data_IF_480893126300
#
_entry.id   IF_480893126300
#
_cell.length_a   1.000
_cell.length_b   1.000
_cell.length_c   1.000
_cell.angle_alpha   90.00
_cell.angle_beta   90.00
_cell.angle_gamma   90.00
#
_symmetry.space_group_name_H-M   'P 1'
#
loop_
_entity.id
_entity.type
_entity.pdbx_description
1 polymer ?
#
# COMPACT_ATOMS: atom_id res chain seq x y z
N UNK A 1 20.32 -14.38 -4.61
CA UNK A 1 19.46 -14.83 -5.08
C UNK A 1 19.61 -14.83 -6.77
N UNK A 2 19.46 -15.47 -7.17
CA UNK A 2 19.76 -16.02 -9.34
C UNK A 2 19.12 -15.19 -10.26
N UNK A 3 19.23 -14.77 -11.15
CA UNK A 3 19.12 -13.89 -11.99
C UNK A 3 19.49 -14.55 -13.56
N UNK A 4 18.81 -15.28 -14.42
CA UNK A 4 18.53 -15.52 -15.48
C UNK A 4 18.33 -14.48 -16.81
N UNK A 5 18.77 -13.87 -17.46
CA UNK A 5 19.24 -13.11 -18.38
C UNK A 5 18.75 -13.53 -19.49
N UNK A 6 17.71 -12.97 -20.95
CA UNK A 6 17.47 -13.38 -22.03
C UNK A 6 18.49 -13.78 -22.90
N UNK A 7 19.72 -13.05 -22.42
CA UNK A 7 21.04 -13.65 -22.86
C UNK A 7 21.33 -14.88 -23.16
N UNK A 8 20.91 -15.43 -21.74
CA UNK A 8 21.50 -16.68 -21.60
C UNK A 8 22.18 -16.80 -20.00
N UNK A 9 23.03 -15.41 -19.93
CA UNK A 9 23.83 -15.01 -18.73
C UNK A 9 22.92 -14.95 -17.39
N UNK A 10 23.73 -15.60 -16.19
CA UNK A 10 23.24 -15.61 -15.24
C UNK A 10 24.41 -15.02 -14.29
N UNK A 11 23.39 -14.25 -13.59
CA UNK A 11 24.22 -13.20 -12.46
C UNK A 11 22.95 -13.69 -10.77
N UNK A 12 24.05 -14.21 -10.31
CA UNK A 12 24.27 -14.59 -8.41
C UNK A 12 24.56 -13.48 -7.64
N UNK A 13 23.45 -12.97 -7.10
CA UNK A 13 24.27 -11.86 -5.82
C UNK A 13 23.13 -11.42 -5.38
N UNK A 14 23.11 -10.35 -3.94
CA UNK A 14 22.53 -10.10 -3.42
C UNK A 14 21.45 -8.36 -4.01
N UNK A 15 20.11 -8.71 -3.73
CA UNK A 15 19.11 -7.76 -4.59
C UNK A 15 19.17 -6.16 -3.41
N UNK A 16 19.58 -5.29 -3.96
CA UNK A 16 19.52 -3.97 -2.97
C UNK A 16 18.23 -3.19 -3.02
N UNK A 17 17.94 -2.92 -4.60
CA UNK A 17 16.95 -2.50 -5.26
C UNK A 17 16.02 -3.18 -6.26
N UNK A 18 15.00 -2.83 -6.09
CA UNK A 18 13.93 -3.29 -7.72
C UNK A 18 12.93 -2.25 -7.47
N UNK A 19 12.85 -2.09 -8.73
CA UNK A 19 11.87 -0.51 -9.29
C UNK A 19 10.45 -1.07 -9.68
N UNK A 20 9.56 -0.47 -10.06
CA UNK A 20 8.34 -0.86 -10.55
C UNK A 20 8.58 -1.13 -12.00
N UNK A 21 9.59 -1.12 -12.97
CA UNK A 21 9.89 -1.55 -14.09
C UNK A 21 10.47 -3.15 -14.00
N UNK A 22 10.60 -3.62 -13.17
CA UNK A 22 11.67 -4.43 -11.99
C UNK A 22 13.35 -4.11 -13.14
N UNK A 23 13.69 -2.95 -12.93
CA UNK A 23 14.82 -2.70 -12.79
C UNK A 23 15.35 -3.10 -11.39
N UNK A 24 16.63 -3.49 -11.54
CA UNK A 24 17.44 -4.13 -10.45
C UNK A 24 18.67 -4.02 -10.29
N UNK A 25 18.78 -3.08 -9.12
CA UNK A 25 20.59 -3.08 -8.43
C UNK A 25 21.12 -4.47 -8.04
N UNK A 26 22.05 -5.06 -7.81
CA UNK A 26 22.25 -6.29 -7.50
C UNK A 26 24.01 -5.62 -7.13
N UNK A 27 24.48 -6.52 -5.65
CA UNK A 27 25.78 -6.60 -5.23
C UNK A 27 26.06 -8.10 -5.17
N UNK A 28 27.39 -7.84 -4.71
CA UNK A 28 28.41 -8.67 -4.85
C UNK A 28 28.25 -9.74 -5.37
N UNK A 29 27.93 -9.55 -6.90
CA UNK A 29 27.43 -9.91 -7.86
C UNK A 29 28.51 -11.19 -8.58
N UNK A 30 28.41 -12.54 -9.00
CA UNK A 30 29.18 -13.53 -9.35
C UNK A 30 27.88 -13.55 -11.10
N UNK A 31 28.78 -13.02 -12.24
CA UNK A 31 28.34 -13.14 -13.24
C UNK A 31 28.60 -14.72 -13.90
N UNK A 32 27.65 -15.15 -14.37
CA UNK A 32 27.86 -16.31 -15.48
C UNK A 32 27.88 -16.20 -16.76
N UNK A 33 29.09 -16.66 -18.48
CA UNK A 33 28.61 -15.89 -19.61
C UNK A 33 27.31 -16.92 -19.82
N UNK A 34 26.67 -16.95 -20.68
CA UNK A 34 25.75 -17.99 -21.65
C UNK A 34 26.41 -19.00 -21.53
N UNK A 35 27.70 -19.10 -22.09
CA UNK A 35 28.38 -20.55 -22.09
C UNK A 35 28.94 -21.06 -20.89
N UNK A 36 28.49 -20.62 -19.89
CA UNK A 36 29.17 -21.25 -18.56
C UNK A 36 30.02 -21.64 -18.42
N UNK A 37 31.28 -21.02 -19.25
CA UNK A 37 32.81 -21.33 -19.06
C UNK A 37 33.45 -20.04 -18.78
N UNK A 38 32.60 -18.85 -18.36
CA UNK A 38 33.40 -17.62 -18.30
C UNK A 38 32.36 -16.98 -16.47
N UNK A 39 33.40 -16.83 -15.52
CA UNK A 39 32.68 -16.23 -14.16
C UNK A 39 33.61 -15.16 -13.97
N UNK A 40 32.36 -13.67 -13.72
CA UNK A 40 33.45 -12.39 -13.50
C UNK A 40 32.30 -12.02 -12.03
N UNK A 41 33.73 -11.97 -11.19
CA UNK A 41 32.99 -10.95 -9.94
C UNK A 41 32.69 -9.22 -9.94
N UNK A 42 31.59 -9.20 -9.61
CA UNK A 42 31.39 -8.23 -9.50
C UNK A 42 30.77 -7.11 -8.80
N UNK A 43 31.42 -5.51 -7.91
CA UNK A 43 30.95 -5.35 -6.72
C UNK A 43 29.38 -4.64 -6.95
N UNK A 44 29.17 -4.37 -7.66
CA UNK A 44 27.45 -3.67 -7.98
C UNK A 44 27.11 -4.26 -9.49
N UNK A 45 25.93 -4.15 -9.64
CA UNK A 45 25.66 -4.46 -11.31
C UNK A 45 23.69 -3.69 -11.66
N UNK A 46 24.36 -2.94 -12.20
CA UNK A 46 22.41 -2.76 -12.85
C UNK A 46 21.81 -3.57 -13.72
N UNK A 47 21.00 -3.55 -13.84
CA UNK A 47 19.97 -4.65 -14.53
C UNK A 47 19.06 -4.53 -14.98
N UNK A 48 18.50 -4.29 -16.43
CA UNK A 48 17.44 -3.71 -16.65
C UNK A 48 16.18 -4.76 -16.66
N UNK A 49 14.98 -4.34 -16.21
CA UNK A 49 13.94 -5.08 -15.80
C UNK A 49 13.37 -5.89 -17.06
N UNK A 50 13.50 -5.76 -18.89
CA UNK A 50 13.12 -5.87 -19.63
C UNK A 50 14.20 -7.23 -20.23
N UNK A 51 14.95 -7.05 -19.86
CA UNK A 51 16.07 -8.25 -20.15
C UNK A 51 16.21 -9.37 -19.67
N UNK A 52 15.18 -9.77 -18.26
CA UNK A 52 15.41 -10.36 -17.47
C UNK A 52 14.27 -11.62 -18.13
N UNK A 53 14.76 -13.07 -17.73
CA UNK A 53 13.49 -13.86 -18.39
C UNK A 53 13.03 -14.29 -16.92
N UNK A 54 14.11 -14.70 -15.77
CA UNK A 54 13.17 -15.09 -14.92
C UNK A 54 14.18 -15.18 -13.33
N UNK A 55 13.63 -15.00 -12.18
CA UNK A 55 14.83 -15.02 -10.99
C UNK A 55 14.23 -15.78 -10.03
N UNK A 56 15.55 -16.56 -9.95
CA UNK A 56 15.18 -17.52 -8.60
C UNK A 56 14.85 -16.93 -7.06
N UNK A 57 13.76 -17.31 -6.50
CA UNK A 57 13.77 -16.70 -4.86
C UNK A 57 14.25 -17.83 -4.56
N UNK A 58 14.29 -17.82 -2.89
CA UNK A 58 14.19 -19.02 -1.66
C UNK A 58 12.74 -19.12 -1.31
N UNK A 59 12.65 -20.11 -1.19
CA UNK A 59 10.86 -20.51 -0.65
C UNK A 59 10.41 -19.53 0.67
N UNK A 60 11.62 -19.87 1.18
CA UNK A 60 11.13 -18.81 2.71
C UNK A 60 10.69 -17.33 2.75
N UNK A 61 10.88 -16.50 1.42
CA UNK A 61 10.73 -15.11 1.20
C UNK A 61 8.74 -15.69 1.06
N UNK A 62 8.21 -16.58 0.55
CA UNK A 62 6.88 -16.79 0.19
C UNK A 62 6.15 -16.15 1.56
N UNK A 63 6.33 -17.16 2.47
CA UNK A 63 5.66 -16.88 4.05
C UNK A 63 5.72 -15.63 4.60
N UNK A 64 7.51 -15.17 4.23
CA UNK A 64 7.54 -13.53 4.73
C UNK A 64 6.40 -12.43 4.64
N UNK A 65 5.98 -12.83 2.90
CA UNK A 65 5.17 -11.80 2.48
C UNK A 65 4.26 -12.06 2.55
N UNK A 66 3.57 -13.13 2.89
CA UNK A 66 2.06 -13.67 3.10
C UNK A 66 2.03 -12.67 4.58
N UNK A 67 2.65 -12.94 5.29
CA UNK A 67 2.80 -12.17 6.58
C UNK A 67 3.12 -10.58 6.57
N UNK A 68 3.48 -10.02 5.79
CA UNK A 68 3.80 -8.71 5.44
C UNK A 68 2.33 -8.14 4.93
N UNK A 69 1.40 -8.90 4.00
CA UNK A 69 0.75 -8.75 3.45
C UNK A 69 -0.73 -8.36 4.26
N UNK A 70 -0.75 -9.21 5.07
CA UNK A 70 -1.80 -9.88 6.14
C UNK A 70 -1.80 -8.17 7.33
N UNK A 71 -0.52 -8.06 8.07
CA UNK A 71 -0.25 -6.62 8.44
C UNK A 71 -0.39 -5.93 7.48
N UNK A 72 -0.38 -5.22 6.62
CA UNK A 72 -0.28 -4.34 5.76
C UNK A 72 -2.16 -4.52 5.53
N UNK A 73 -2.70 -5.15 5.16
CA UNK A 73 -4.28 -5.13 5.27
C UNK A 73 -4.87 -4.95 6.64
N UNK A 74 -4.61 -5.44 7.61
CA UNK A 74 -4.95 -5.59 8.62
C UNK A 74 -4.97 -3.44 9.13
N UNK A 75 -3.51 -2.67 8.84
CA UNK A 75 -3.27 -1.20 8.81
C UNK A 75 -4.57 -0.71 8.10
N UNK A 76 -4.64 -0.97 6.97
CA UNK A 76 -6.16 -0.18 5.96
C UNK A 76 -7.34 -0.68 6.11
N UNK A 77 -7.39 -1.72 7.11
CA UNK A 77 -8.80 -1.55 7.87
C UNK A 77 -9.05 -0.75 8.70
N UNK A 78 -8.28 -0.30 8.96
CA UNK A 78 -8.48 0.12 10.35
C UNK A 78 -9.35 1.91 10.51
N UNK A 79 -9.25 2.54 8.80
CA UNK A 79 -9.64 3.57 8.61
C UNK A 79 -10.75 4.11 7.89
N UNK A 80 -11.78 3.41 7.93
CA UNK A 80 -13.15 3.20 6.99
C UNK A 80 -14.20 2.88 7.80
N UNK A 81 -14.97 3.44 9.12
CA UNK A 81 -15.66 3.04 9.50
C UNK A 81 -16.58 3.85 10.47
N UNK A 82 -16.32 5.51 10.41
CA UNK A 82 -16.69 6.16 11.53
C UNK A 82 -18.13 7.20 10.57
N UNK A 83 -18.19 7.31 9.81
CA UNK A 83 -19.15 8.02 9.04
C UNK A 83 -20.56 7.14 8.64
N UNK A 84 -21.28 7.43 9.36
CA UNK A 84 -23.00 7.01 9.16
C UNK A 84 -23.55 5.91 9.06
N UNK A 85 -24.35 5.53 10.24
CA UNK A 85 -25.77 4.55 10.14
C UNK A 85 -25.85 5.07 11.23
N UNK A 86 -26.72 6.16 11.70
CA UNK A 86 -28.46 5.69 11.11
C UNK A 86 -28.96 5.13 12.19
N UNK A 87 -29.59 5.98 13.19
CA UNK A 87 -31.22 4.78 13.60
C UNK A 87 -31.20 3.91 14.23
N UNK A 88 -31.43 3.99 15.63
CA UNK A 88 -32.08 2.97 16.98
C UNK A 88 -31.23 2.75 18.43
N UNK A 89 -32.39 4.01 18.89
CA UNK A 89 -31.83 3.61 20.45
C UNK A 89 -32.45 4.85 21.33
N UNK A 90 -33.91 4.32 21.05
CA UNK A 90 -34.96 5.06 21.99
C UNK A 90 -35.18 4.31 23.19
N UNK A 91 -34.20 5.15 24.70
CA UNK A 91 -34.16 4.68 25.73
C UNK A 91 -33.72 5.85 26.78
N UNK A 92 -35.00 6.42 26.94
CA UNK A 92 -34.80 6.88 28.67
C UNK A 92 -34.25 8.18 28.82
N UNK A 93 -34.71 9.01 29.19
CA UNK A 93 -34.47 10.35 29.81
C UNK A 93 -35.82 11.12 30.31
N UNK A 94 -36.30 10.87 31.44
CA UNK A 94 -37.12 11.83 32.30
C UNK A 94 -36.78 12.90 32.40
N UNK A 95 -37.53 14.02 32.24
CA UNK A 95 -36.78 14.99 33.10
C UNK A 95 -37.41 15.92 32.43
N UNK A 96 -38.94 16.74 33.02
CA UNK A 96 -39.10 18.01 33.63
C UNK A 96 -39.39 19.40 33.27
N UNK A 97 -41.09 19.64 33.04
CA UNK A 97 -41.80 20.53 33.56
C UNK A 97 -41.36 21.67 32.44
N UNK A 98 -42.91 22.46 32.02
CA UNK A 98 -43.05 24.20 32.30
C UNK A 98 -43.79 24.52 30.56
N UNK A 99 -44.72 24.33 30.33
CA UNK A 99 -45.69 25.65 30.96
C UNK A 99 -45.90 26.65 30.00
N UNK A 100 -46.62 27.21 29.70
CA UNK A 100 -46.59 28.28 29.13
C UNK A 100 -46.94 28.86 27.26
N UNK A 101 -48.00 28.60 27.13
CA UNK A 101 -48.97 29.57 26.91
C UNK A 101 -48.81 31.08 26.53
N UNK A 102 -48.88 31.36 24.87
CA UNK A 102 -48.84 32.94 24.99
C UNK A 102 -48.76 32.96 23.52
N UNK A 103 -50.00 32.96 22.33
CA UNK A 103 -50.89 34.00 21.95
C UNK A 103 -49.81 35.36 21.36
N UNK A 104 -49.94 35.29 20.11
CA UNK A 104 -49.32 36.03 18.80
C UNK A 104 -49.73 37.35 18.87
N UNK A 105 -48.67 38.32 18.36
CA UNK A 105 -49.47 40.02 17.70
C UNK A 105 -48.01 40.40 16.94
N UNK A 106 -48.32 41.02 16.33
CA UNK A 106 -47.54 42.05 15.46
C UNK A 106 -46.35 42.03 15.35
N UNK A 107 -45.44 42.77 14.45
CA UNK A 107 -45.57 43.39 13.19
C UNK A 107 -44.63 44.37 13.05
N UNK A 108 -44.54 44.84 11.67
CA UNK A 108 -43.69 45.85 11.06
C UNK A 108 -42.60 45.01 10.62
N UNK A 109 -42.05 45.00 9.40
CA UNK A 109 -41.67 46.28 7.97
C UNK A 109 -40.49 46.19 8.57
N UNK A 110 -39.15 46.81 7.34
CA UNK A 110 -39.33 46.95 6.04
C UNK A 110 -38.50 47.33 5.65
N UNK A 111 -38.01 47.27 4.31
CA UNK A 111 -36.84 48.02 3.16
C UNK A 111 -35.26 46.84 3.55
N UNK A 112 -35.08 46.91 2.62
CA UNK A 112 -35.07 47.25 0.82
C UNK A 112 -33.49 48.03 0.48
N UNK A 113 -32.49 47.54 -0.69
CA UNK A 113 -31.58 48.42 -0.78
C UNK A 113 -30.50 47.24 -1.91
N UNK A 114 -30.83 47.88 -3.13
CA UNK A 114 -30.19 47.31 -3.86
C UNK A 114 -28.31 46.92 -3.98
#
# INVERSE_FOLDING_TARGET
>A
MLVELKSGETLNGLLINCDTWMNLTLREVVQTSADGDKFMRLPEIYVRGSTIKYLRVPDEIVDVVKEQQAKDQANRGGRGGMHQRGDRGDRGGRGMRGRGRGRGRGGGGGGGGA
#
